data_IF_986715491997
#
_entry.id   IF_986715491997
#
_cell.length_a   1.000
_cell.length_b   1.000
_cell.length_c   1.000
_cell.angle_alpha   90.00
_cell.angle_beta   90.00
_cell.angle_gamma   90.00
#
_symmetry.space_group_name_H-M   'P 1'
#
loop_
_entity.id
_entity.type
_entity.pdbx_description
1 polymer ?
#
# COMPACT_ATOMS: atom_id res chain seq x y z
N UNK A 1 7.78 -19.39 -16.86
CA UNK A 1 7.69 -18.26 -16.50
C UNK A 1 7.57 -18.12 -15.20
N UNK A 2 8.34 -17.28 -14.48
CA UNK A 2 8.82 -16.73 -12.90
C UNK A 2 7.62 -15.61 -12.62
N UNK A 3 6.45 -15.49 -12.01
CA UNK A 3 6.23 -14.11 -11.17
C UNK A 3 7.61 -13.63 -10.32
N UNK A 4 7.51 -12.31 -10.50
CA UNK A 4 8.02 -11.99 -9.78
C UNK A 4 7.17 -11.62 -8.21
N UNK A 5 8.58 -11.74 -7.36
CA UNK A 5 8.12 -11.71 -5.69
C UNK A 5 7.82 -10.24 -5.81
N UNK A 6 6.82 -10.23 -4.61
CA UNK A 6 7.07 -8.38 -4.04
C UNK A 6 8.22 -8.40 -2.87
N UNK A 7 8.53 -7.46 -3.44
CA UNK A 7 9.63 -7.11 -2.32
C UNK A 7 9.29 -5.80 -1.53
N UNK A 8 9.56 -5.89 -0.01
CA UNK A 8 9.59 -5.06 0.60
C UNK A 8 10.36 -3.89 0.77
N UNK A 9 9.61 -3.07 0.30
CA UNK A 9 10.80 -1.49 0.31
C UNK A 9 10.03 -0.30 0.36
N UNK A 10 10.33 0.43 0.05
CA UNK A 10 9.86 1.47 -0.01
C UNK A 10 9.26 2.46 -1.49
N UNK A 11 7.63 2.23 -1.20
CA UNK A 11 7.03 2.57 -2.26
C UNK A 11 6.17 4.01 -2.03
N UNK A 12 6.20 4.52 -3.40
CA UNK A 12 5.21 5.54 -3.34
C UNK A 12 4.19 5.44 -3.25
N UNK A 13 3.38 6.08 -2.05
CA UNK A 13 1.69 5.84 -2.36
C UNK A 13 1.00 5.24 -3.43
N UNK A 14 0.76 5.91 -3.89
CA UNK A 14 0.06 5.84 -5.37
C UNK A 14 1.08 4.55 -6.27
N UNK A 15 2.05 4.41 -6.43
CA UNK A 15 2.92 3.76 -7.07
C UNK A 15 2.58 2.48 -6.40
N UNK A 16 2.11 2.10 -4.96
CA UNK A 16 2.08 1.02 -4.45
C UNK A 16 -0.01 0.71 -4.35
N UNK A 17 -0.89 1.61 -4.27
CA UNK A 17 -1.89 1.41 -4.93
C UNK A 17 -2.03 1.18 -6.15
N UNK A 18 -1.09 1.28 -7.06
CA UNK A 18 -1.82 0.74 -8.18
C UNK A 18 -1.29 -0.17 -8.62
N UNK A 19 -0.21 -1.00 -7.90
CA UNK A 19 -0.16 -1.76 -7.63
C UNK A 19 -0.77 -3.23 -7.07
N UNK A 20 -1.88 -2.48 -6.07
CA UNK A 20 -3.14 -3.23 -5.56
C UNK A 20 -4.27 -3.08 -6.47
N UNK A 21 -4.27 -2.20 -7.05
CA UNK A 21 -5.72 -1.84 -7.91
C UNK A 21 -5.23 -1.70 -9.43
N UNK A 22 -4.55 -2.75 -10.20
CA UNK A 22 -3.99 -2.62 -11.33
C UNK A 22 -5.38 -1.70 -12.63
N UNK A 23 -6.33 -2.28 -12.16
CA UNK A 23 -7.84 -1.40 -13.03
C UNK A 23 -8.09 -0.47 -13.05
N UNK A 24 -7.12 0.52 -11.58
CA UNK A 24 -7.32 2.18 -12.23
C UNK A 24 -6.46 2.48 -12.71
N UNK A 25 -6.46 3.55 -13.81
CA UNK A 25 -5.45 3.97 -13.88
C UNK A 25 -4.97 5.41 -13.92
N UNK A 26 -6.02 6.10 -12.76
CA UNK A 26 -5.45 7.24 -12.12
C UNK A 26 -4.99 7.05 -10.90
N UNK A 27 -3.91 7.46 -10.81
CA UNK A 27 -2.83 7.35 -9.63
C UNK A 27 -3.55 8.22 -7.70
N UNK A 28 -4.58 8.94 -8.59
CA UNK A 28 -5.26 10.15 -7.14
C UNK A 28 -6.27 9.07 -6.73
N UNK A 29 -6.96 8.92 -7.79
CA UNK A 29 -8.10 7.62 -7.32
C UNK A 29 -7.96 6.94 -6.79
N UNK A 30 -6.87 5.74 -7.07
CA UNK A 30 -6.21 4.79 -6.96
C UNK A 30 -6.10 4.60 -5.47
N UNK A 31 -5.15 5.48 -4.91
CA UNK A 31 -4.38 6.33 -3.93
C UNK A 31 -5.68 6.76 -2.61
N UNK A 32 -6.68 6.74 -3.35
CA UNK A 32 -7.99 7.51 -2.43
C UNK A 32 -8.48 6.71 -2.01
N UNK A 33 -8.86 5.48 -2.88
CA UNK A 33 -8.95 4.36 -2.63
C UNK A 33 -8.52 3.28 -1.55
N UNK A 34 -7.49 2.92 -2.09
CA UNK A 34 -6.45 2.76 -0.67
C UNK A 34 -6.82 3.22 0.40
N UNK A 35 -6.61 4.90 0.36
CA UNK A 35 -6.96 5.56 1.99
C UNK A 35 -8.26 5.16 2.73
N UNK A 36 -8.90 4.53 1.84
CA UNK A 36 -10.60 4.39 2.51
C UNK A 36 -10.32 3.23 3.36
N UNK A 37 -9.71 2.27 2.20
CA UNK A 37 -9.74 0.79 3.38
C UNK A 37 -8.56 0.94 4.09
N UNK A 38 -7.81 1.85 4.53
CA UNK A 38 -6.73 1.78 5.08
C UNK A 38 -7.73 2.52 6.83
N UNK A 39 -8.77 3.38 6.46
CA UNK A 39 -9.05 4.08 7.26
C UNK A 39 -10.61 3.60 7.74
N UNK A 40 -10.32 2.34 6.84
CA UNK A 40 -11.90 1.34 7.81
C UNK A 40 -11.14 0.78 8.65
N UNK A 41 -10.36 0.82 8.81
CA UNK A 41 -9.39 0.19 10.32
C UNK A 41 -9.10 1.26 11.16
N UNK A 42 -9.35 1.90 11.90
CA UNK A 42 -8.70 2.85 12.99
C UNK A 42 -7.51 2.53 13.40
N UNK A 43 -7.74 1.26 13.89
CA UNK A 43 -6.66 1.16 14.55
C UNK A 43 -5.37 0.57 13.60
N UNK A 44 -5.59 0.08 12.75
CA UNK A 44 -4.22 0.19 11.55
C UNK A 44 -3.92 1.04 10.88
N UNK A 45 -5.08 2.34 10.84
CA UNK A 45 -4.70 3.52 10.42
C UNK A 45 -3.64 3.98 11.49
N UNK A 46 -3.69 4.27 12.39
CA UNK A 46 -2.79 4.68 13.28
C UNK A 46 -1.41 3.88 13.42
N UNK A 47 -1.51 2.77 13.69
CA UNK A 47 -0.16 1.82 12.88
C UNK A 47 0.40 2.37 12.21
N UNK A 48 -0.06 2.52 10.98
CA UNK A 48 0.65 3.33 10.10
C UNK A 48 1.40 4.76 10.44
N UNK A 49 0.39 5.83 10.63
CA UNK A 49 1.38 6.99 10.74
C UNK A 49 1.89 6.45 12.03
N UNK A 50 2.12 6.03 12.70
CA UNK A 50 3.46 5.81 14.05
C UNK A 50 4.35 5.16 13.10
N UNK A 51 4.75 4.93 11.97
CA UNK A 51 5.60 3.90 11.23
C UNK A 51 6.04 4.91 10.79
N UNK A 52 5.21 6.04 9.88
CA UNK A 52 5.73 6.74 9.56
C UNK A 52 7.12 7.65 10.12
N UNK A 53 8.17 8.16 9.39
CA UNK A 53 9.28 8.40 9.62
C UNK A 53 8.56 10.10 9.14
N UNK A 54 8.55 10.66 8.57
CA UNK A 54 7.98 11.80 8.15
C UNK A 54 6.49 11.85 8.13
N UNK A 55 5.71 12.86 8.66
CA UNK A 55 4.08 13.27 8.50
C UNK A 55 3.77 13.12 7.11
N UNK A 56 4.23 14.05 6.78
CA UNK A 56 3.98 14.40 5.09
C UNK A 56 4.56 13.84 3.91
N UNK A 57 4.73 12.18 4.11
CA UNK A 57 6.15 11.72 3.16
C UNK A 57 4.80 10.88 2.30
N UNK A 58 5.18 11.28 0.95
CA UNK A 58 4.38 10.52 -0.47
C UNK A 58 4.76 9.08 -0.41
N UNK A 59 5.35 8.41 0.53
CA UNK A 59 6.08 6.97 0.46
C UNK A 59 5.61 6.14 1.23
N UNK A 60 5.51 4.99 1.53
CA UNK A 60 5.10 4.58 2.89
C UNK A 60 6.89 3.49 2.50
N UNK A 61 7.40 3.54 3.91
CA UNK A 61 8.76 3.00 4.34
C UNK A 61 8.30 1.69 4.00
N UNK A 62 9.53 0.63 4.06
CA UNK A 62 9.26 -0.84 4.47
C UNK A 62 8.55 -1.29 5.30
N UNK A 63 8.40 -0.24 6.55
CA UNK A 63 7.96 -1.21 7.82
C UNK A 63 6.28 -1.23 7.48
N UNK A 64 6.07 0.36 7.18
CA UNK A 64 4.46 0.39 6.51
C UNK A 64 4.32 -0.87 5.37
N UNK A 65 5.16 -0.76 4.14
CA UNK A 65 4.58 -2.07 3.70
C UNK A 65 4.44 -2.94 3.81
N UNK A 66 5.14 -3.90 5.39
CA UNK A 66 5.28 -4.37 5.54
C UNK A 66 3.69 -4.97 5.91
N UNK A 67 3.82 -4.12 6.93
CA UNK A 67 1.93 -4.32 7.71
C UNK A 67 1.06 -4.56 6.33
N UNK A 68 1.53 -3.68 5.69
CA UNK A 68 0.04 -3.39 4.79
C UNK A 68 -0.27 -4.65 3.84
N UNK A 69 0.94 -5.61 3.58
CA UNK A 69 1.15 -6.98 2.99
C UNK A 69 0.37 -7.88 3.72
N UNK A 70 0.70 -7.58 5.51
CA UNK A 70 0.60 -8.59 6.20
C UNK A 70 -1.11 -7.96 6.66
N UNK A 71 -1.92 -6.69 6.18
CA UNK A 71 -3.71 -6.58 6.00
C UNK A 71 -4.59 -7.07 4.84
N UNK A 72 -3.39 -6.61 3.50
CA UNK A 72 -3.85 -6.45 2.61
C UNK A 72 -3.56 -7.84 1.72
N UNK A 73 -2.37 -8.18 1.84
CA UNK A 73 -1.80 -9.11 1.05
C UNK A 73 -0.91 -8.58 0.21
N UNK A 74 0.21 -9.25 -0.67
CA UNK A 74 0.86 -8.39 -1.24
C UNK A 74 0.48 -8.53 -2.83
N UNK A 75 0.93 -7.54 -3.64
CA UNK A 75 0.74 -7.17 -4.97
C UNK A 75 0.93 -8.43 -5.61
N UNK A 76 -0.53 -8.64 -6.52
CA UNK A 76 -0.33 -9.76 -7.67
C UNK A 76 -0.79 -11.14 -6.44
N UNK A 77 -0.99 -10.87 -5.72
CA UNK A 77 -2.08 -12.36 -4.82
C UNK A 77 -3.34 -12.31 -5.01
N UNK A 78 -3.76 -11.41 -5.44
CA UNK A 78 -5.19 -11.26 -5.75
C UNK A 78 -5.30 -11.27 -7.28
N UNK A 79 -4.39 -11.76 -7.90
CA UNK A 79 -4.88 -12.15 -9.25
C UNK A 79 -5.36 -13.82 -9.59
N UNK A 80 -6.99 -13.48 -10.55
CA UNK A 80 -7.65 -14.38 -10.58
C UNK A 80 -7.63 -15.25 -11.40
#
# INVERSE_FOLDING_TARGET
MTKEKFIIRTYGKSEYAMMLFPNIDDPKQVQDKLLRWIKRNPKFHAKLLQLAITPNDNHYNPQQIRELVLKFGAPGEYEV
#
